data_IF_798025776615
#
_entry.id   IF_798025776615
#
_cell.length_a   1.000
_cell.length_b   1.000
_cell.length_c   1.000
_cell.angle_alpha   90.00
_cell.angle_beta   90.00
_cell.angle_gamma   90.00
#
_symmetry.space_group_name_H-M   'P 1'
#
loop_
_entity.id
_entity.type
_entity.pdbx_description
1 polymer ?
#
# COMPACT_ATOMS: atom_id res chain seq x y z
N UNK A 1 5.34 13.93 0.15
CA UNK A 1 5.48 13.39 1.06
C UNK A 1 5.26 11.95 -0.07
N UNK A 2 5.92 10.99 -0.61
CA UNK A 2 6.07 9.49 -1.08
C UNK A 2 5.49 8.66 -0.54
N UNK A 3 3.97 8.00 -0.79
CA UNK A 3 2.64 7.13 0.23
C UNK A 3 3.09 5.87 -0.88
N UNK A 4 3.38 4.55 -0.06
CA UNK A 4 3.36 3.77 -1.12
C UNK A 4 2.76 2.50 -0.60
N UNK A 5 2.28 1.69 -1.20
CA UNK A 5 1.33 0.17 -0.90
C UNK A 5 1.82 -0.70 -1.89
N UNK A 6 2.69 -1.82 -0.69
CA UNK A 6 2.90 -3.08 -1.51
C UNK A 6 2.10 -3.89 -1.18
N UNK A 7 1.94 -4.97 -1.82
CA UNK A 7 0.65 -5.95 -1.87
C UNK A 7 0.70 -6.74 -0.97
N UNK A 8 -0.43 -7.40 -0.20
CA UNK A 8 -0.37 -8.15 1.26
C UNK A 8 -0.19 -9.45 0.68
N UNK A 9 1.00 -9.96 1.90
CA UNK A 9 1.60 -11.35 1.58
C UNK A 9 1.07 -12.50 2.14
N UNK A 10 0.42 -12.10 3.25
CA UNK A 10 -0.44 -13.11 4.31
C UNK A 10 -1.50 -13.95 3.30
N UNK A 11 -1.32 -14.96 4.03
CA UNK A 11 -2.71 -16.32 3.31
C UNK A 11 -3.93 -15.64 3.39
N UNK A 12 -4.58 -15.37 2.75
CA UNK A 12 -6.15 -14.86 2.51
C UNK A 12 -6.10 -13.63 2.54
N UNK A 13 -4.97 -12.97 2.66
CA UNK A 13 -5.53 -11.56 2.37
C UNK A 13 -5.63 -11.21 1.29
N UNK A 14 -6.76 -10.71 0.63
CA UNK A 14 -7.31 -9.67 -0.31
C UNK A 14 -7.56 -8.40 -0.79
N UNK A 15 -7.78 -7.76 0.79
CA UNK A 15 -7.63 -6.27 1.07
C UNK A 15 -6.38 -5.50 0.43
N UNK A 16 -6.22 -4.81 0.02
CA UNK A 16 -5.43 -3.38 -0.24
C UNK A 16 -5.67 -2.27 0.67
N UNK A 17 -4.50 -1.07 0.98
CA UNK A 17 -4.50 -0.55 1.70
C UNK A 17 -4.86 0.43 1.28
N UNK A 18 -4.57 0.95 0.10
CA UNK A 18 -5.53 2.41 -0.61
C UNK A 18 -6.22 2.14 -1.71
N UNK A 19 -7.69 2.74 -1.93
CA UNK A 19 -8.54 2.20 -2.94
C UNK A 19 -8.17 3.54 -4.39
N UNK A 20 -8.12 3.41 -5.12
CA UNK A 20 -7.92 4.40 -6.46
C UNK A 20 -8.91 5.34 -5.78
N UNK A 21 -9.73 5.64 -5.18
CA UNK A 21 -10.45 6.98 -4.53
C UNK A 21 -9.54 7.69 -3.57
N UNK A 22 -9.11 6.64 -2.72
CA UNK A 22 -8.31 7.41 -1.94
C UNK A 22 -6.83 7.80 -2.41
N UNK A 23 -6.08 7.04 -3.39
CA UNK A 23 -5.49 7.37 -3.91
C UNK A 23 -5.58 8.89 -4.81
N UNK A 24 -6.39 9.13 -5.36
CA UNK A 24 -6.83 10.12 -6.13
C UNK A 24 -6.96 11.28 -5.42
N UNK A 25 -7.18 11.29 -4.31
CA UNK A 25 -6.84 12.22 -2.93
C UNK A 25 -6.07 12.92 -2.84
N UNK A 26 -5.16 12.24 -2.37
CA UNK A 26 -3.72 11.93 -2.14
C UNK A 26 -2.78 12.93 -3.02
N UNK A 27 -3.10 12.21 -4.22
CA UNK A 27 -2.13 12.50 -5.11
C UNK A 27 -2.62 14.45 -5.28
N UNK A 28 -4.08 15.09 -5.38
CA UNK A 28 -4.72 15.95 -5.30
C UNK A 28 -3.96 16.84 -4.57
N UNK A 29 -3.96 16.29 -3.46
CA UNK A 29 -3.67 17.17 -2.19
C UNK A 29 -1.64 16.98 -2.27
N UNK A 30 -0.92 16.89 -3.39
CA UNK A 30 0.52 16.83 -3.63
C UNK A 30 1.32 16.10 -3.32
N UNK A 31 0.66 14.66 -2.84
CA UNK A 31 1.87 13.79 -2.35
C UNK A 31 1.66 12.61 -3.78
N UNK A 32 3.04 12.04 -4.10
CA UNK A 32 3.41 11.34 -4.62
C UNK A 32 3.00 9.75 -4.05
N UNK A 33 2.03 9.15 -4.78
CA UNK A 33 1.87 7.80 -4.67
C UNK A 33 2.14 6.84 -5.39
N UNK A 34 2.89 5.97 -4.77
CA UNK A 34 3.18 4.51 -5.78
C UNK A 34 2.90 3.15 -5.26
N UNK A 35 1.79 2.34 -6.07
CA UNK A 35 1.22 1.33 -5.59
C UNK A 35 2.17 -0.08 -6.11
N UNK A 36 2.54 -1.26 -5.70
CA UNK A 36 3.28 -2.01 -6.39
C UNK A 36 1.81 -2.50 -7.36
N UNK A 37 2.51 -2.89 -8.38
CA UNK A 37 1.47 -4.10 -9.49
C UNK A 37 0.66 -5.16 -9.01
N UNK A 38 -0.41 -5.13 -9.28
CA UNK A 38 -1.27 -6.02 -9.05
C UNK A 38 -1.50 -6.06 -7.17
N UNK A 39 -1.23 -5.01 -6.45
CA UNK A 39 -1.61 -5.08 -5.40
C UNK A 39 -3.40 -4.74 -5.09
N UNK A 40 -3.73 -4.29 -6.03
CA UNK A 40 -5.69 -4.48 -5.66
C UNK A 40 -6.08 -5.73 -6.34
N UNK A 41 -5.39 -6.78 -7.13
CA UNK A 41 -6.10 -7.54 -7.64
C UNK A 41 -7.12 -8.14 -6.97
N UNK A 42 -6.79 -8.66 -5.16
CA UNK A 42 -7.97 -10.21 -4.53
C UNK A 42 -8.52 -9.02 -4.22
N UNK A 43 -9.22 -7.13 -4.65
CA UNK A 43 -10.06 -6.50 -4.06
C UNK A 43 -11.05 -6.22 -5.72
N UNK A 44 -10.42 -6.62 -6.82
CA UNK A 44 -10.81 -6.51 -8.11
C UNK A 44 -10.60 -4.81 -8.56
N UNK A 45 -9.73 -4.25 -7.83
CA UNK A 45 -8.98 -3.02 -8.43
C UNK A 45 -7.39 -3.39 -9.01
N UNK A 46 -8.17 -2.65 -10.28
CA UNK A 46 -6.85 -3.37 -11.43
C UNK A 46 -5.90 -2.26 -11.23
N UNK A 47 -4.35 -2.14 -12.30
CA UNK A 47 -3.54 -1.60 -12.10
C UNK A 47 -4.05 0.22 -12.69
N UNK A 48 -4.92 -0.82 -13.87
CA UNK A 48 -5.43 0.38 -14.87
C UNK A 48 -6.22 1.79 -13.60
N UNK A 49 -6.92 1.15 -12.66
CA UNK A 49 -7.98 1.94 -11.87
C UNK A 49 -6.76 2.52 -11.68
N UNK A 50 -5.83 1.87 -11.15
CA UNK A 50 -4.55 3.26 -10.28
C UNK A 50 -4.19 4.37 -11.05
N UNK A 51 -3.78 3.50 -12.13
CA UNK A 51 -2.96 4.65 -12.76
C UNK A 51 -4.03 5.80 -13.20
N UNK A 52 -5.56 5.80 -13.40
CA UNK A 52 -6.64 6.68 -13.87
C UNK A 52 -6.27 7.38 -12.58
N UNK A 53 -5.85 7.23 -11.44
CA UNK A 53 -6.01 7.77 -10.43
C UNK A 53 -4.76 8.62 -10.07
N UNK A 54 -4.06 8.61 -10.81
CA UNK A 54 -2.54 9.62 -10.81
C UNK A 54 -1.39 8.94 -10.33
N UNK A 55 -1.72 7.31 -9.90
CA UNK A 55 -0.70 6.66 -8.76
C UNK A 55 0.12 6.05 -9.86
N UNK A 56 1.18 5.65 -10.06
CA UNK A 56 2.30 5.12 -9.91
C UNK A 56 2.64 3.86 -9.90
N UNK A 57 2.47 2.87 -10.80
CA UNK A 57 2.61 1.32 -10.47
C UNK A 57 3.92 0.69 -10.54
N UNK A 58 4.91 0.09 -9.15
CA UNK A 58 5.72 -0.31 -8.84
C UNK A 58 6.36 -1.43 -9.04
N UNK A 59 7.62 -1.78 -8.55
CA UNK A 59 7.66 -3.01 -8.24
C UNK A 59 7.73 -3.00 -6.63
N UNK A 60 8.22 -4.59 -6.13
CA UNK A 60 7.85 -5.00 -4.67
C UNK A 60 9.13 -4.07 -4.13
N UNK A 61 10.12 -3.49 -4.25
CA UNK A 61 11.22 -2.86 -3.58
C UNK A 61 10.95 -1.53 -3.74
N UNK A 62 10.28 -0.59 -4.78
CA UNK A 62 10.07 0.44 -4.64
C UNK A 62 9.01 0.87 -3.91
N UNK A 63 7.85 -0.18 -3.94
CA UNK A 63 6.54 -0.20 -3.13
C UNK A 63 7.04 -0.27 -1.12
N UNK A 64 8.25 -0.65 -1.07
CA UNK A 64 8.49 -0.14 0.36
C UNK A 64 9.27 0.69 0.42
N UNK A 65 9.81 1.66 -0.12
CA UNK A 65 10.63 2.85 -0.62
C UNK A 65 9.98 4.66 -0.05
N UNK A 66 8.78 3.59 0.51
CA UNK A 66 8.15 5.77 0.55
C UNK A 66 7.99 6.40 1.88
N UNK A 67 8.15 7.21 2.11
CA UNK A 67 8.59 8.02 3.10
C UNK A 67 6.96 7.47 4.31
N UNK A 68 6.23 6.74 3.55
CA UNK A 68 4.78 6.41 4.79
C UNK A 68 4.68 5.34 3.64
N UNK A 69 4.49 4.22 4.09
CA UNK A 69 4.39 2.87 3.42
C UNK A 69 2.92 2.32 4.04
N UNK A 70 1.63 2.47 3.62
CA UNK A 70 0.36 1.74 3.77
C UNK A 70 0.39 0.08 3.67
N UNK A 71 -0.28 -0.61 4.69
CA UNK A 71 -0.36 -1.84 4.77
C UNK A 71 -1.90 -2.50 5.38
N UNK A 72 -2.40 -3.19 4.99
CA UNK A 72 -3.56 -3.99 5.76
C UNK A 72 -3.19 -4.57 6.95
N UNK A 73 -2.37 -5.24 6.26
CA UNK A 73 -1.79 -6.57 7.66
C UNK A 73 -0.18 -5.66 8.05
N UNK A 74 0.22 -6.14 8.94
CA UNK A 74 1.74 -6.50 9.80
C UNK A 74 2.82 -6.91 8.79
N UNK A 75 3.64 -6.45 8.63
CA UNK A 75 4.91 -7.15 7.94
C UNK A 75 5.27 -8.77 8.48
N UNK A 76 5.58 -9.37 7.44
CA UNK A 76 6.18 -10.60 7.74
C UNK A 76 7.54 -10.96 7.71
N UNK A 77 7.63 -11.92 8.44
CA UNK A 77 9.31 -12.24 8.73
C UNK A 77 10.34 -11.83 7.12
N UNK A 78 9.55 -12.23 6.08
CA UNK A 78 10.15 -12.84 4.84
C UNK A 78 10.02 -11.00 4.63
N UNK A 79 9.43 -10.03 4.79
CA UNK A 79 9.43 -8.37 4.66
C UNK A 79 9.89 -7.52 5.43
N UNK A 80 10.57 -8.36 6.53
CA UNK A 80 11.58 -7.51 7.24
C UNK A 80 12.63 -6.58 6.78
N UNK A 81 13.53 -7.08 6.06
CA UNK A 81 14.69 -6.42 5.28
C UNK A 81 14.19 -5.39 4.01
N UNK A 82 12.87 -5.30 4.12
CA UNK A 82 12.48 -4.32 3.24
C UNK A 82 11.77 -2.68 4.29
N UNK A 83 11.75 -2.66 5.34
CA UNK A 83 11.53 -2.49 6.04
C UNK A 83 12.44 -0.64 6.54
N UNK A 84 12.69 -0.14 5.17
CA UNK A 84 13.45 1.07 5.26
C UNK A 84 12.74 2.38 5.16
N UNK A 85 11.12 2.17 5.12
CA UNK A 85 10.07 3.12 5.28
C UNK A 85 10.61 4.60 6.78
N UNK A 86 10.66 5.25 7.05
CA UNK A 86 9.98 6.45 8.04
C UNK A 86 8.96 5.84 8.57
N UNK A 87 7.95 5.30 8.37
CA UNK A 87 6.34 5.37 8.85
C UNK A 87 5.96 3.92 8.02
N UNK A 88 5.44 3.41 8.83
CA UNK A 88 4.60 1.99 8.69
C UNK A 88 3.52 2.35 9.47
N UNK A 89 1.99 2.15 8.36
CA UNK A 89 0.35 2.35 8.72
C UNK A 89 0.34 0.94 8.46
N UNK A 90 -0.91 -0.05 9.78
CA UNK A 90 -1.58 -0.71 9.35
C UNK A 90 -2.62 -1.08 9.87
N UNK A 91 -3.58 -0.88 9.13
CA UNK A 91 -5.02 -1.03 9.85
C UNK A 91 -5.50 -1.93 10.49
N UNK A 92 -5.68 -3.38 10.50
CA UNK A 92 -5.79 -4.43 11.11
C UNK A 92 -5.04 -4.83 12.28
N UNK A 93 -4.17 -4.22 12.16
CA UNK A 93 -2.94 -4.48 13.79
C UNK A 93 -3.62 -3.52 14.62
N UNK A 94 -3.97 -1.79 14.05
CA UNK A 94 -4.60 -1.04 15.10
C UNK A 94 -6.02 -1.66 15.55
N UNK A 95 -6.73 -2.26 14.75
CA UNK A 95 -8.41 -3.00 14.62
C UNK A 95 -8.24 -3.85 15.78
N UNK A 96 -7.13 -4.35 15.96
CA UNK A 96 -7.04 -5.58 16.62
C UNK A 96 -6.34 -5.50 18.20
N UNK A 97 -5.59 -4.33 18.20
CA UNK A 97 -5.27 -3.38 19.58
C UNK A 97 -6.70 -2.76 20.34
N UNK A 98 -7.83 -3.01 19.86
CA UNK A 98 -9.14 -2.17 20.41
C UNK A 98 -9.53 -2.80 21.40
N UNK A 99 -9.79 -2.55 22.69
CA UNK A 99 -10.86 -3.51 23.49
C UNK A 99 -11.97 -3.69 22.84
#
# INVERSE_FOLDING_TARGET
>A
MRITVPAETKVAETRVALTPEGASELVADGHEVWVQRGAGAGSALSDDDYARAGVSLVDVDDAWSGDLVLKVKEPTPEEYPRLTSRALFTYLHLAANEP
#
